data_IF_595835122512
#
_entry.id   IF_595835122512
#
_cell.length_a   1.000
_cell.length_b   1.000
_cell.length_c   1.000
_cell.angle_alpha   90.00
_cell.angle_beta   90.00
_cell.angle_gamma   90.00
#
_symmetry.space_group_name_H-M   'P 1'
#
loop_
_entity.id
_entity.type
_entity.pdbx_description
1 polymer ?
#
# COMPACT_ATOMS: atom_id res chain seq x y z
N UNK A 1 -18.84 -32.91 -18.79
CA UNK A 1 -19.92 -32.00 -17.56
C UNK A 1 -19.31 -30.70 -17.77
N UNK A 2 -20.56 -30.10 -18.28
CA UNK A 2 -20.75 -28.65 -18.79
C UNK A 2 -21.54 -28.17 -17.55
N UNK A 3 -20.61 -26.99 -17.27
CA UNK A 3 -20.97 -25.66 -16.51
C UNK A 3 -21.82 -24.98 -17.34
N UNK A 4 -23.07 -24.84 -16.59
CA UNK A 4 -24.21 -23.70 -17.58
C UNK A 4 -24.38 -22.79 -16.38
N UNK A 5 -24.23 -21.09 -17.02
CA UNK A 5 -24.35 -19.78 -16.64
C UNK A 5 -25.85 -19.80 -16.44
N UNK A 6 -26.26 -18.54 -15.73
CA UNK A 6 -27.52 -17.80 -15.15
C UNK A 6 -28.64 -17.40 -16.43
N UNK A 7 -27.94 -17.70 -17.66
CA UNK A 7 -28.90 -17.56 -19.12
C UNK A 7 -29.49 -18.55 -19.69
N UNK A 8 -28.92 -20.17 -19.05
CA UNK A 8 -29.16 -20.99 -19.94
C UNK A 8 -28.98 -21.16 -21.44
N UNK A 9 -27.52 -20.62 -21.75
CA UNK A 9 -26.77 -20.70 -22.77
C UNK A 9 -26.11 -21.88 -23.24
N UNK A 10 -26.27 -22.45 -24.24
CA UNK A 10 -25.10 -23.42 -24.60
C UNK A 10 -24.06 -22.90 -25.78
N UNK A 11 -23.03 -22.79 -24.81
CA UNK A 11 -22.00 -22.64 -25.51
C UNK A 11 -21.27 -23.92 -25.82
N UNK A 12 -21.44 -24.50 -27.54
CA UNK A 12 -20.68 -24.74 -28.08
C UNK A 12 -19.06 -25.14 -27.72
N UNK A 13 -18.24 -26.25 -27.40
CA UNK A 13 -16.97 -25.75 -27.84
C UNK A 13 -16.51 -26.06 -29.13
N UNK A 14 -16.21 -25.08 -29.53
CA UNK A 14 -15.24 -24.97 -30.97
C UNK A 14 -14.05 -25.45 -30.59
N UNK A 15 -12.98 -26.03 -31.27
CA UNK A 15 -12.15 -26.88 -31.13
C UNK A 15 -10.71 -25.87 -30.77
N UNK A 16 -9.78 -26.03 -30.13
CA UNK A 16 -8.06 -25.49 -29.59
C UNK A 16 -8.52 -24.74 -29.00
N UNK A 17 -8.11 -25.16 -27.31
CA UNK A 17 -8.50 -24.57 -26.22
C UNK A 17 -7.91 -23.23 -26.07
N UNK A 18 -8.77 -22.25 -26.03
CA UNK A 18 -7.90 -20.45 -26.20
C UNK A 18 -7.72 -20.60 -24.84
N UNK A 19 -6.22 -20.00 -24.85
CA UNK A 19 -6.31 -19.75 -22.97
C UNK A 19 -7.51 -18.70 -22.70
N UNK A 20 -7.95 -19.25 -21.76
CA UNK A 20 -9.72 -18.60 -21.59
C UNK A 20 -9.07 -17.34 -20.46
N UNK A 21 -9.06 -15.83 -21.06
CA UNK A 21 -8.98 -15.10 -19.99
C UNK A 21 -9.51 -14.96 -18.48
N UNK A 22 -10.34 -15.06 -18.61
CA UNK A 22 -11.77 -15.02 -17.20
C UNK A 22 -10.60 -16.37 -16.20
N UNK A 23 -10.44 -17.62 -17.00
CA UNK A 23 -9.63 -18.44 -16.04
C UNK A 23 -8.51 -18.15 -15.67
N UNK A 24 -7.80 -17.42 -16.22
CA UNK A 24 -5.99 -16.72 -16.70
C UNK A 24 -6.58 -16.00 -15.04
N UNK A 25 -7.25 -14.91 -15.59
CA UNK A 25 -7.73 -14.11 -14.34
C UNK A 25 -7.85 -14.20 -12.90
N UNK A 26 -9.30 -15.35 -12.95
CA UNK A 26 -9.40 -15.82 -11.71
C UNK A 26 -7.68 -16.96 -10.67
N UNK A 27 -7.18 -17.36 -11.78
CA UNK A 27 -5.81 -18.43 -11.20
C UNK A 27 -5.29 -16.87 -10.60
N UNK A 28 -5.16 -15.58 -11.56
CA UNK A 28 -4.11 -14.54 -10.56
C UNK A 28 -4.91 -14.40 -9.54
N UNK A 29 -5.78 -14.00 -9.85
CA UNK A 29 -6.72 -13.44 -8.16
C UNK A 29 -6.60 -14.35 -6.89
N UNK A 30 -6.78 -15.95 -7.27
CA UNK A 30 -6.44 -16.54 -6.32
C UNK A 30 -5.36 -17.36 -5.73
N UNK A 31 -4.04 -16.28 -5.92
CA UNK A 31 -2.60 -16.41 -5.83
C UNK A 31 -2.72 -14.99 -4.78
N UNK A 32 -3.04 -14.04 -5.01
CA UNK A 32 -3.33 -12.96 -4.26
C UNK A 32 -4.15 -11.92 -4.90
N UNK A 33 -4.34 -10.83 -3.96
CA UNK A 33 -5.51 -9.93 -4.65
C UNK A 33 -4.73 -8.87 -5.51
N UNK A 34 -5.13 -8.54 -6.93
CA UNK A 34 -4.17 -7.63 -7.73
C UNK A 34 -5.11 -6.00 -8.07
N UNK A 35 -4.42 -5.09 -7.97
CA UNK A 35 -5.42 -3.95 -8.48
C UNK A 35 -6.23 -4.36 -9.93
N UNK A 36 -7.33 -3.53 -10.35
CA UNK A 36 -7.81 -3.61 -12.00
C UNK A 36 -6.42 -3.50 -12.85
N UNK A 37 -6.02 -1.91 -12.49
CA UNK A 37 -5.07 -1.84 -13.25
C UNK A 37 -3.43 -3.38 -13.70
N UNK A 38 -3.20 -3.64 -12.13
CA UNK A 38 -2.61 -4.66 -12.71
C UNK A 38 -2.40 -6.11 -12.70
N UNK A 39 -3.91 -6.24 -12.43
CA UNK A 39 -4.62 -7.16 -13.52
C UNK A 39 -4.37 -7.29 -14.97
N UNK A 40 -5.33 -6.22 -15.14
CA UNK A 40 -5.48 -6.11 -16.71
C UNK A 40 -4.07 -5.49 -17.47
N UNK A 41 -3.05 -5.18 -16.96
CA UNK A 41 -1.29 -5.12 -18.00
C UNK A 41 -0.89 -6.71 -17.60
N UNK A 42 -1.18 -7.56 -16.54
CA UNK A 42 -0.97 -8.53 -16.50
C UNK A 42 -1.50 -10.04 -17.72
N UNK A 43 -2.82 -9.32 -17.64
CA UNK A 43 -3.29 -9.88 -19.03
C UNK A 43 -3.01 -9.29 -20.42
N UNK A 44 -2.34 -7.92 -19.93
CA UNK A 44 -2.14 -8.07 -21.66
C UNK A 44 -0.58 -8.60 -21.89
N UNK A 45 0.06 -8.87 -21.19
CA UNK A 45 1.46 -9.90 -21.01
C UNK A 45 1.11 -11.11 -21.34
N UNK A 46 0.35 -11.42 -21.06
CA UNK A 46 -0.10 -12.72 -21.64
C UNK A 46 -0.72 -12.74 -22.98
N UNK A 47 -0.66 -11.78 -24.07
CA UNK A 47 -1.08 -11.78 -25.15
C UNK A 47 -2.87 -11.67 -24.98
N UNK A 48 -3.21 -11.65 -24.48
CA UNK A 48 -4.66 -11.29 -24.21
C UNK A 48 -5.49 -9.43 -24.72
N UNK A 49 -6.42 -9.77 -26.07
CA UNK A 49 -7.15 -8.72 -26.78
C UNK A 49 -7.59 -8.03 -25.38
N UNK A 50 -7.92 -6.63 -25.81
CA UNK A 50 -8.15 -5.38 -25.06
C UNK A 50 -9.71 -5.28 -24.72
N UNK A 51 -10.29 -5.87 -25.65
CA UNK A 51 -11.89 -6.21 -25.67
C UNK A 51 -12.25 -6.77 -24.13
N UNK A 52 -10.83 -8.02 -24.98
CA UNK A 52 -11.80 -9.48 -23.87
C UNK A 52 -10.76 -9.18 -22.37
N UNK A 53 -10.16 -8.17 -22.35
CA UNK A 53 -9.84 -7.99 -21.13
C UNK A 53 -10.33 -7.05 -20.35
N UNK A 54 -11.30 -6.00 -20.99
CA UNK A 54 -11.92 -4.91 -20.58
C UNK A 54 -13.45 -5.94 -19.55
N UNK A 55 -13.82 -6.88 -20.71
CA UNK A 55 -15.31 -7.54 -20.53
C UNK A 55 -14.91 -8.27 -19.51
N UNK A 56 -13.49 -9.59 -19.81
CA UNK A 56 -13.60 -9.99 -18.31
C UNK A 56 -13.20 -9.54 -16.60
N UNK A 57 -12.47 -7.58 -16.84
CA UNK A 57 -12.25 -6.74 -15.68
C UNK A 57 -13.46 -6.66 -14.85
N UNK A 58 -14.67 -6.31 -16.00
CA UNK A 58 -16.09 -5.52 -16.12
C UNK A 58 -17.04 -6.76 -15.11
N UNK A 59 -16.56 -7.78 -15.69
CA UNK A 59 -17.53 -8.78 -14.51
C UNK A 59 -16.72 -9.63 -13.77
N UNK A 60 -15.44 -9.15 -13.71
CA UNK A 60 -15.20 -9.48 -11.99
C UNK A 60 -14.99 -8.42 -10.86
N UNK A 61 -15.11 -7.04 -11.21
CA UNK A 61 -15.49 -6.21 -10.23
C UNK A 61 -17.27 -6.29 -10.21
N UNK A 62 -17.96 -6.57 -10.94
CA UNK A 62 -19.48 -7.17 -10.72
C UNK A 62 -19.51 -8.00 -9.70
N UNK A 63 -18.95 -9.32 -9.68
CA UNK A 63 -19.08 -10.06 -9.19
C UNK A 63 -17.95 -10.26 -7.60
N UNK A 64 -17.59 -9.08 -7.21
CA UNK A 64 -16.85 -8.70 -6.45
C UNK A 64 -15.21 -9.17 -6.34
N UNK A 65 -14.94 -9.94 -7.13
CA UNK A 65 -13.93 -10.35 -7.21
C UNK A 65 -12.39 -9.76 -7.13
N UNK A 66 -12.58 -8.82 -8.12
CA UNK A 66 -11.73 -7.03 -8.24
C UNK A 66 -12.56 -5.96 -6.96
N UNK A 67 -11.63 -5.43 -6.47
CA UNK A 67 -12.03 -4.56 -5.23
C UNK A 67 -10.61 -4.09 -5.40
N UNK A 68 -10.71 -2.55 -5.83
CA UNK A 68 -9.29 -1.57 -5.41
C UNK A 68 -9.29 -0.77 -4.09
N UNK A 69 -10.60 -1.05 -3.64
CA UNK A 69 -10.64 -0.56 -2.12
C UNK A 69 -10.70 -1.60 -1.12
N UNK A 70 -10.66 -2.84 -1.05
CA UNK A 70 -9.74 -4.17 -0.54
C UNK A 70 -8.85 -3.99 -0.96
N UNK A 71 -8.52 -4.00 -2.41
CA UNK A 71 -6.75 -3.84 -2.17
C UNK A 71 -5.81 -3.29 -1.79
N UNK A 72 -5.88 -1.73 -1.80
CA UNK A 72 -5.77 -0.83 -1.17
C UNK A 72 -5.25 -1.13 0.43
N UNK A 73 -6.37 -1.29 0.65
CA UNK A 73 -6.50 -1.36 2.34
C UNK A 73 -5.66 -2.44 3.04
N UNK A 74 -5.74 -3.40 2.17
CA UNK A 74 -4.86 -4.88 2.40
C UNK A 74 -3.13 -4.07 1.68
N UNK A 75 -3.29 -3.61 1.32
CA UNK A 75 -1.61 -3.18 0.67
C UNK A 75 -1.16 -1.95 1.48
N UNK A 76 -1.59 -0.79 2.17
CA UNK A 76 -1.42 0.06 2.81
C UNK A 76 -1.28 -0.55 4.93
N UNK A 77 -2.05 -1.40 5.08
CA UNK A 77 -1.83 -1.95 6.13
C UNK A 77 -0.20 -3.04 5.59
N UNK A 78 -0.07 -3.99 5.66
CA UNK A 78 0.94 -4.47 5.35
C UNK A 78 2.06 -3.80 4.78
N UNK A 79 2.50 -2.47 4.50
CA UNK A 79 3.09 -1.56 4.00
C UNK A 79 3.44 -0.81 5.25
N UNK A 80 2.78 -0.48 6.16
CA UNK A 80 2.75 -0.11 7.53
C UNK A 80 3.24 -0.86 8.75
N UNK A 81 2.75 -2.01 8.66
CA UNK A 81 3.18 -2.92 9.39
C UNK A 81 4.41 -3.76 9.17
N UNK A 82 5.00 -4.23 7.89
CA UNK A 82 6.01 -4.84 7.89
C UNK A 82 6.73 -4.28 7.49
N UNK A 83 6.81 -3.39 6.29
CA UNK A 83 7.65 -2.35 5.97
C UNK A 83 8.48 -1.02 6.67
N UNK A 84 7.52 -0.73 7.77
CA UNK A 84 7.22 0.71 8.20
C UNK A 84 7.65 1.47 7.60
N UNK A 85 6.35 1.70 6.41
CA UNK A 85 6.04 2.81 5.51
C UNK A 85 5.37 3.70 6.11
N UNK A 86 5.80 5.00 5.96
CA UNK A 86 4.96 6.02 6.42
C UNK A 86 3.66 6.34 4.91
N UNK A 87 2.37 7.39 5.28
CA UNK A 87 1.69 7.60 4.37
C UNK A 87 1.69 8.23 3.06
N UNK A 88 3.22 8.60 2.54
CA UNK A 88 3.57 9.27 1.51
C UNK A 88 4.22 8.16 0.56
N UNK A 89 4.46 7.45 1.23
CA UNK A 89 5.36 6.38 0.00
C UNK A 89 4.28 5.27 0.06
N UNK A 90 3.45 5.02 0.58
CA UNK A 90 2.45 3.84 0.22
C UNK A 90 1.21 4.58 -0.52
N UNK A 91 1.11 5.97 -0.97
CA UNK A 91 0.22 6.81 -1.74
C UNK A 91 0.93 7.14 -3.14
N UNK A 92 2.39 6.71 -2.97
CA UNK A 92 2.47 6.42 -4.48
C UNK A 92 2.89 5.06 -4.89
N UNK A 93 3.01 4.05 -4.34
CA UNK A 93 2.82 2.42 -4.10
C UNK A 93 1.52 2.36 -5.10
N UNK A 94 0.55 2.98 -4.60
CA UNK A 94 -1.18 2.65 -4.27
C UNK A 94 -1.50 3.66 -6.12
N UNK A 95 -0.69 4.80 -6.19
CA UNK A 95 -0.53 5.23 -7.61
C UNK A 95 -0.09 4.81 -8.96
N UNK A 96 0.85 4.16 -8.41
CA UNK A 96 1.73 3.18 -9.40
C UNK A 96 1.25 2.11 -9.94
N UNK A 97 -0.24 1.63 -8.95
CA UNK A 97 -1.22 0.67 -8.96
C UNK A 97 -1.84 0.87 -9.47
N UNK A 98 -2.59 1.95 -10.21
CA UNK A 98 -3.70 2.89 -10.65
C UNK A 98 -4.73 3.02 -9.79
N UNK A 99 -4.63 2.53 -8.39
CA UNK A 99 -5.62 2.78 -7.85
C UNK A 99 -6.31 4.58 -7.80
N UNK A 100 -7.39 4.52 -7.50
CA UNK A 100 -7.74 5.97 -7.90
C UNK A 100 -7.56 6.75 -6.50
N UNK A 101 -7.37 8.24 -6.59
CA UNK A 101 -7.10 9.06 -5.23
C UNK A 101 -8.02 9.11 -4.58
N UNK A 102 -9.40 8.69 -4.32
CA UNK A 102 -9.99 8.69 -3.50
C UNK A 102 -10.05 7.47 -2.57
N UNK A 103 -9.50 6.52 -3.30
CA UNK A 103 -9.28 5.10 -3.10
C UNK A 103 -8.54 5.28 -2.01
N UNK A 104 -7.20 5.41 -2.68
CA UNK A 104 -6.15 5.96 -1.78
C UNK A 104 -6.26 6.72 0.08
N UNK A 105 -6.79 8.22 -0.85
CA UNK A 105 -7.42 8.72 0.19
C UNK A 105 -8.01 8.23 1.51
N UNK A 106 -8.74 7.03 1.03
CA UNK A 106 -9.47 6.48 2.18
C UNK A 106 -8.94 5.27 2.86
N UNK A 107 -8.11 4.54 2.40
CA UNK A 107 -7.15 3.31 3.01
C UNK A 107 -5.98 4.09 3.54
N UNK A 108 -5.57 5.08 3.47
CA UNK A 108 -4.46 5.61 3.97
C UNK A 108 -4.95 6.41 5.23
N UNK A 109 -6.59 6.91 5.08
CA UNK A 109 -6.87 7.60 6.79
C UNK A 109 -7.23 7.02 7.38
N UNK A 110 -7.73 5.34 6.56
CA UNK A 110 -8.27 4.43 7.66
C UNK A 110 -7.03 4.05 8.28
N UNK A 111 -6.11 4.17 7.89
CA UNK A 111 -4.67 3.48 8.46
C UNK A 111 -4.25 4.00 9.57
N UNK A 112 -4.24 5.23 9.21
CA UNK A 112 -3.14 6.03 9.97
C UNK A 112 -3.81 7.65 10.50
N UNK A 113 -5.22 7.32 10.74
CA UNK A 113 -5.59 8.18 10.98
C UNK A 113 -5.78 9.64 10.80
N UNK A 114 -7.14 9.79 10.34
CA UNK A 114 -6.91 11.38 9.58
C UNK A 114 -6.25 11.59 8.19
N UNK A 115 -5.89 12.52 7.94
CA UNK A 115 -5.86 13.23 6.41
C UNK A 115 -4.27 13.18 6.41
N UNK A 116 -3.11 12.25 6.44
CA UNK A 116 -1.74 12.13 5.86
C UNK A 116 -1.12 12.70 6.78
N UNK A 117 -1.23 12.26 8.12
CA UNK A 117 0.60 12.74 8.65
C UNK A 117 0.60 13.52 9.31
N UNK A 118 -0.37 14.41 9.36
CA UNK A 118 -0.32 16.12 9.41
C UNK A 118 -1.02 16.71 11.20
N UNK A 119 -1.82 15.84 11.07
CA UNK A 119 -2.57 15.92 13.01
C UNK A 119 -2.98 14.68 13.44
N UNK A 120 -1.29 14.38 14.10
CA UNK A 120 -1.47 13.63 15.14
C UNK A 120 -2.07 14.85 16.17
N UNK A 121 -2.95 14.76 17.18
CA UNK A 121 -3.08 15.83 18.22
C UNK A 121 -1.93 16.10 18.71
N UNK A 122 -1.59 17.64 18.92
CA UNK A 122 -0.41 17.69 18.59
C UNK A 122 0.10 17.64 20.08
N UNK A 123 1.43 16.75 20.28
CA UNK A 123 1.82 16.02 21.07
C UNK A 123 2.12 14.43 21.16
N UNK A 124 1.25 13.78 20.24
CA UNK A 124 1.19 12.48 20.55
C UNK A 124 1.93 12.14 19.61
N UNK A 125 2.91 10.41 20.03
CA UNK A 125 4.29 9.93 18.47
C UNK A 125 3.28 8.86 18.06
N UNK A 126 3.43 9.53 16.49
CA UNK A 126 2.68 8.82 15.36
C UNK A 126 3.21 7.51 15.55
N UNK A 127 2.11 6.30 16.64
CA UNK A 127 2.76 4.83 16.55
C UNK A 127 3.77 4.40 15.30
N UNK A 128 3.34 4.24 13.73
CA UNK A 128 4.04 3.85 13.03
C UNK A 128 5.24 4.54 12.76
N UNK A 129 5.58 5.65 13.19
CA UNK A 129 6.63 6.56 13.11
C UNK A 129 7.51 6.44 14.32
N UNK A 130 7.03 5.88 15.13
CA UNK A 130 7.67 5.24 16.67
C UNK A 130 8.28 4.17 16.14
N UNK A 131 7.32 3.32 15.97
CA UNK A 131 7.80 1.31 15.49
C UNK A 131 9.06 1.44 14.61
N UNK A 132 8.91 2.74 13.58
CA UNK A 132 9.88 2.46 12.66
C UNK A 132 11.42 3.17 12.98
N UNK A 133 11.24 3.79 13.48
CA UNK A 133 12.48 4.64 14.31
C UNK A 133 12.95 3.35 15.43
N UNK A 134 12.25 2.81 16.49
CA UNK A 134 12.71 1.69 17.16
C UNK A 134 13.50 0.38 16.68
N UNK A 135 13.01 0.19 14.98
CA UNK A 135 13.52 -0.82 14.32
C UNK A 135 14.83 -0.30 14.04
N UNK A 136 14.94 0.77 13.47
CA UNK A 136 16.19 1.97 12.87
C UNK A 136 17.45 1.73 14.21
N UNK A 137 16.59 2.37 15.56
CA UNK A 137 17.68 2.39 16.62
C UNK A 137 18.25 1.14 16.81
N UNK A 138 17.50 -0.21 17.06
CA UNK A 138 17.69 -1.09 17.34
C UNK A 138 19.10 -1.36 16.38
N UNK A 139 18.65 -1.12 14.87
CA UNK A 139 19.56 -1.83 13.80
C UNK A 139 20.96 -1.04 14.18
N UNK A 140 21.00 0.26 14.33
CA UNK A 140 22.20 1.03 14.97
C UNK A 140 22.25 0.90 16.21
N UNK A 141 22.00 0.42 17.23
CA UNK A 141 22.61 -0.33 18.64
C UNK A 141 22.75 1.24 19.12
N UNK A 142 21.69 2.58 19.01
CA UNK A 142 21.54 3.63 19.32
C UNK A 142 20.17 3.80 20.31
N UNK A 143 20.48 4.53 21.15
CA UNK A 143 18.92 4.67 22.28
C UNK A 143 18.69 6.14 22.87
N UNK A 144 17.76 6.51 23.06
CA UNK A 144 17.33 7.65 23.53
C UNK A 144 17.73 8.52 24.48
N UNK A 145 17.95 9.97 24.87
CA UNK A 145 18.39 10.71 24.11
C UNK A 145 19.16 10.67 22.82
N UNK A 146 19.10 11.33 21.41
CA UNK A 146 19.75 11.34 20.60
C UNK A 146 20.67 12.44 20.57
N UNK A 147 22.17 12.06 19.99
CA UNK A 147 22.78 13.51 19.90
C UNK A 147 21.76 14.34 18.16
N UNK A 148 22.72 15.40 17.80
CA UNK A 148 22.59 16.07 16.89
C UNK A 148 22.91 15.71 16.11
N UNK A 149 23.89 14.86 15.74
CA UNK A 149 24.01 13.79 14.06
C UNK A 149 23.14 12.88 14.33
N UNK A 150 23.03 12.14 15.54
CA UNK A 150 22.06 11.03 14.96
C UNK A 150 20.37 11.64 15.16
N UNK A 151 20.17 12.50 15.43
CA UNK A 151 18.83 12.84 15.30
C UNK A 151 18.35 13.23 14.37
N UNK A 152 19.58 14.01 13.48
CA UNK A 152 19.29 14.78 11.96
C UNK A 152 19.36 13.32 10.99
N UNK A 153 19.71 12.09 11.47
CA UNK A 153 19.83 10.64 10.82
C UNK A 153 18.59 10.43 10.82
N UNK A 154 17.97 9.99 12.25
CA UNK A 154 16.54 9.56 12.26
C UNK A 154 15.68 10.51 11.71
N UNK A 155 16.02 11.45 11.82
CA UNK A 155 14.58 12.37 11.19
C UNK A 155 14.45 11.67 9.69
N UNK A 156 16.34 11.79 8.94
CA UNK A 156 16.06 11.75 7.72
C UNK A 156 15.61 10.01 7.25
N UNK A 157 15.50 9.12 7.91
CA UNK A 157 15.23 7.46 7.74
C UNK A 157 13.62 7.74 8.13
N UNK A 158 13.10 8.22 8.76
CA UNK A 158 11.92 8.52 8.73
C UNK A 158 11.32 9.32 7.45
N UNK A 159 11.80 10.21 7.10
CA UNK A 159 11.26 10.94 5.69
C UNK A 159 11.36 9.97 4.74
N UNK A 160 12.43 9.50 4.66
CA UNK A 160 12.81 8.48 3.53
C UNK A 160 12.02 7.41 2.98
N UNK A 161 11.20 7.00 4.63
CA UNK A 161 10.55 5.92 5.08
C UNK A 161 9.22 6.61 4.54
N UNK A 162 8.21 7.69 4.00
CA UNK A 162 7.21 8.24 3.59
C UNK A 162 6.34 8.75 5.19
N UNK A 163 7.30 9.05 6.31
CA UNK A 163 6.77 10.00 7.23
C UNK A 163 6.68 11.66 6.93
N UNK A 164 5.34 12.03 6.96
CA UNK A 164 5.84 13.54 6.83
C UNK A 164 6.70 14.28 8.22
N UNK A 165 7.47 15.34 7.83
CA UNK A 165 8.79 15.98 8.79
C UNK A 165 7.77 16.31 10.10
N UNK A 166 6.65 16.66 10.26
CA UNK A 166 6.12 16.87 11.79
C UNK A 166 6.14 15.39 12.34
N UNK A 167 5.69 14.11 11.64
CA UNK A 167 5.40 13.07 12.38
C UNK A 167 7.10 12.82 12.95
N UNK A 168 7.81 12.70 11.70
CA UNK A 168 9.82 12.39 11.93
C UNK A 168 10.50 13.32 13.19
N UNK A 169 10.12 14.29 13.08
CA UNK A 169 10.25 15.07 14.46
C UNK A 169 9.78 14.79 15.42
N UNK A 170 8.45 14.67 15.70
CA UNK A 170 7.71 14.55 17.39
C UNK A 170 8.17 12.88 17.21
N UNK A 171 8.65 12.16 16.72
CA UNK A 171 9.11 10.27 16.80
C UNK A 171 10.70 10.99 17.29
N UNK A 172 11.48 11.57 16.45
CA UNK A 172 12.87 11.23 16.65
C UNK A 172 13.06 12.15 18.10
N UNK A 173 12.27 13.43 17.92
CA UNK A 173 12.90 13.96 18.83
C UNK A 173 11.78 14.25 20.49
N UNK A 174 11.61 13.06 20.85
CA UNK A 174 11.09 12.88 22.15
C UNK A 174 12.28 12.54 23.06
N UNK A 175 12.28 14.12 23.53
CA UNK A 175 14.07 14.53 24.47
C UNK A 175 14.68 14.56 23.76
N UNK A 176 14.97 15.25 22.86
CA UNK A 176 16.51 16.56 22.70
C UNK A 176 16.91 16.06 24.59
N UNK A 177 18.15 15.66 24.25
CA UNK A 177 19.06 15.88 25.41
C UNK A 177 19.56 17.34 25.77
N UNK A 178 19.29 17.84 27.12
CA UNK A 178 19.28 19.44 27.46
C UNK A 178 20.73 19.67 27.25
N UNK A 179 21.73 18.76 26.58
CA UNK A 179 23.58 19.52 27.01
C UNK A 179 23.17 20.29 25.68
N UNK A 180 21.90 21.43 25.15
CA UNK A 180 22.51 22.69 24.54
C UNK A 180 22.42 24.35 25.58
N UNK A 181 22.86 23.68 26.67
CA UNK A 181 23.35 25.12 27.52
C UNK A 181 24.65 24.90 27.70
N UNK A 182 25.84 26.00 27.16
CA UNK A 182 27.35 25.75 27.77
C UNK A 182 27.65 25.41 26.14
N UNK A 183 28.02 26.27 25.35
CA UNK A 183 28.74 26.31 24.18
C UNK A 183 28.45 28.13 24.05
N UNK A 184 28.98 29.10 24.91
CA UNK A 184 29.64 30.19 24.16
C UNK A 184 30.80 30.15 23.54
#
# INVERSE_FOLDING_TARGET
>A
MAYKDKLGRSVRASGNNPKNVLNTAVKLLSIRQHSVKELGAKLALKGFDAAEIEKTVAYLLDANYLDDAKYAAALTGARAIHKHWGPAKIRAELSAKGVSPEIIKTAVSGQFGGAGAGEADAGEIPPFARAALEKWLKKKALNLPLDKKNLARAIRFLISRGFSTAAAMTAAGGRISSYISDGE
#
